data_IF_739951951329
#
_entry.id   IF_739951951329
#
_cell.length_a   1.000
_cell.length_b   1.000
_cell.length_c   1.000
_cell.angle_alpha   90.00
_cell.angle_beta   90.00
_cell.angle_gamma   90.00
#
_symmetry.space_group_name_H-M   'P 1'
#
loop_
_entity.id
_entity.type
_entity.pdbx_description
1 polymer ?
#
# COMPACT_ATOMS: atom_id res chain seq x y z
N UNK A 1 24.14 14.51 -5.64
CA UNK A 1 22.70 13.56 -6.21
C UNK A 1 22.50 13.23 -4.42
N UNK A 2 21.80 13.91 -3.97
CA UNK A 2 21.55 13.79 -2.20
C UNK A 2 20.84 12.54 -2.47
N UNK A 3 20.66 11.70 -1.35
CA UNK A 3 20.16 11.15 -1.16
C UNK A 3 19.02 11.42 0.31
N UNK A 4 17.55 11.74 -0.16
CA UNK A 4 16.57 11.39 0.71
C UNK A 4 16.05 10.41 1.56
N UNK A 5 16.37 10.46 2.85
CA UNK A 5 16.99 9.33 3.72
C UNK A 5 15.32 8.82 4.04
N UNK A 6 14.87 7.97 2.96
CA UNK A 6 13.55 7.26 3.20
C UNK A 6 13.88 6.33 4.17
N UNK A 7 13.13 5.56 5.36
CA UNK A 7 13.26 4.96 6.00
C UNK A 7 12.45 4.02 5.87
N UNK A 8 12.95 2.66 5.89
CA UNK A 8 11.75 1.90 6.25
C UNK A 8 11.65 0.78 7.02
N UNK A 9 11.26 0.46 8.13
CA UNK A 9 10.88 -0.06 9.06
C UNK A 9 10.43 -1.49 8.47
N UNK A 10 10.92 -2.64 8.34
CA UNK A 10 10.43 -3.82 7.96
C UNK A 10 10.74 -4.48 9.11
N UNK A 11 9.52 -5.99 9.44
CA UNK A 11 9.74 -6.20 10.82
C UNK A 11 10.84 -7.29 11.25
N UNK A 12 11.62 -7.61 9.92
CA UNK A 12 13.26 -8.59 9.92
C UNK A 12 14.36 -7.74 10.00
N UNK A 13 14.27 -6.42 9.77
CA UNK A 13 15.23 -5.60 9.72
C UNK A 13 15.02 -4.50 10.40
N UNK A 14 15.79 -4.15 11.48
CA UNK A 14 16.01 -3.51 12.52
C UNK A 14 17.25 -2.27 12.16
N UNK A 15 16.88 -1.84 10.90
CA UNK A 15 17.72 -0.42 10.50
C UNK A 15 18.53 0.06 11.64
N UNK A 16 19.84 0.12 11.88
CA UNK A 16 20.69 1.04 12.70
C UNK A 16 20.84 1.89 11.67
N UNK A 17 19.87 3.14 12.05
CA UNK A 17 19.70 4.33 11.05
C UNK A 17 18.08 4.77 11.78
N UNK A 18 17.14 4.23 12.70
CA UNK A 18 16.37 4.72 13.03
C UNK A 18 16.30 5.94 14.32
N UNK A 19 15.66 7.03 13.97
CA UNK A 19 15.94 8.31 14.49
C UNK A 19 14.83 8.18 15.48
N UNK A 20 15.49 8.90 16.64
CA UNK A 20 14.31 8.89 18.27
C UNK A 20 13.49 9.68 17.46
N UNK A 21 13.13 10.53 16.59
CA UNK A 21 11.96 11.46 16.01
C UNK A 21 12.00 11.94 14.61
N UNK A 22 10.51 11.76 14.35
CA UNK A 22 10.15 11.96 12.33
C UNK A 22 9.18 13.28 12.81
N UNK A 23 9.30 13.91 11.52
CA UNK A 23 8.62 14.97 11.12
C UNK A 23 7.08 14.41 10.72
N UNK A 24 7.16 13.16 10.32
CA UNK A 24 6.10 12.34 9.83
C UNK A 24 6.20 10.80 9.68
N UNK A 25 5.70 10.15 10.26
CA UNK A 25 5.80 8.72 10.30
C UNK A 25 4.43 8.07 9.56
N UNK A 26 4.36 7.69 8.68
CA UNK A 26 3.71 6.94 7.40
C UNK A 26 3.30 5.46 7.76
N UNK A 27 2.45 4.84 8.25
CA UNK A 27 1.84 3.66 8.43
C UNK A 27 1.46 3.05 7.05
N UNK A 28 1.92 1.68 6.91
CA UNK A 28 1.69 1.26 5.40
C UNK A 28 2.80 1.67 4.22
N UNK A 29 3.20 1.32 3.80
CA UNK A 29 4.39 0.97 2.61
C UNK A 29 3.38 0.56 1.36
N UNK A 30 2.18 0.74 1.05
CA UNK A 30 1.43 0.78 -0.21
C UNK A 30 1.17 1.65 -1.20
N UNK A 31 0.31 1.59 -2.25
CA UNK A 31 0.66 2.95 -2.85
C UNK A 31 0.27 3.77 -2.51
N UNK A 32 -0.79 3.85 -1.60
CA UNK A 32 -1.25 5.44 -0.94
C UNK A 32 -0.29 6.25 -0.24
N UNK A 33 0.44 5.40 0.81
CA UNK A 33 1.10 5.33 1.61
C UNK A 33 2.63 5.92 1.26
N UNK A 34 2.86 4.97 -0.09
CA UNK A 34 4.53 5.39 -0.53
C UNK A 34 4.03 6.41 -1.34
N UNK A 35 3.11 6.93 -2.17
CA UNK A 35 3.01 8.22 -2.42
C UNK A 35 2.79 9.40 -2.17
N UNK A 36 2.23 9.32 -0.55
CA UNK A 36 2.48 10.29 0.76
C UNK A 36 3.94 10.64 0.81
N UNK A 37 4.43 9.27 1.28
CA UNK A 37 5.87 9.57 1.95
C UNK A 37 6.99 10.16 0.95
N UNK A 38 6.75 9.40 -0.75
CA UNK A 38 7.46 10.36 -1.34
C UNK A 38 7.33 11.78 -1.76
N UNK A 39 6.47 12.08 -1.36
CA UNK A 39 6.15 13.97 -1.58
C UNK A 39 6.53 14.29 -0.38
N UNK A 40 6.45 13.73 0.55
CA UNK A 40 6.64 14.06 1.95
C UNK A 40 8.16 14.52 2.17
N UNK A 41 8.88 13.92 1.67
CA UNK A 41 9.96 13.75 0.90
C UNK A 41 10.86 14.08 0.02
N UNK A 42 10.05 14.76 -0.90
CA UNK A 42 10.47 15.98 -1.17
C UNK A 42 11.63 17.33 -0.97
N UNK A 43 10.87 17.08 0.45
CA UNK A 43 11.01 18.52 1.95
C UNK A 43 12.75 17.99 2.04
N UNK A 44 13.51 18.44 1.99
CA UNK A 44 15.23 17.97 2.68
C UNK A 44 15.18 18.14 4.03
N UNK A 45 14.36 19.18 4.52
CA UNK A 45 14.44 19.63 6.03
C UNK A 45 13.20 18.98 6.63
N UNK A 46 12.79 18.16 6.30
CA UNK A 46 11.53 16.82 6.76
C UNK A 46 12.42 15.19 6.71
N UNK A 47 12.19 14.62 7.57
CA UNK A 47 12.43 13.01 7.87
C UNK A 47 11.07 12.59 7.56
N UNK A 48 10.88 11.44 7.23
CA UNK A 48 10.00 10.52 7.27
C UNK A 48 10.17 9.30 7.29
N UNK A 49 9.45 8.55 7.99
CA UNK A 49 9.08 7.03 8.64
C UNK A 49 8.26 6.13 7.95
N UNK A 50 8.65 5.51 7.33
CA UNK A 50 7.47 4.36 6.84
C UNK A 50 7.64 3.26 7.59
N UNK A 51 6.47 2.89 8.21
CA UNK A 51 6.25 1.52 8.67
C UNK A 51 5.20 0.57 7.93
N UNK A 52 6.03 -0.92 7.36
CA UNK A 52 5.27 -2.02 6.59
C UNK A 52 5.37 -2.59 7.65
N UNK A 53 4.38 -3.57 7.54
CA UNK A 53 4.29 -4.78 8.29
C UNK A 53 4.57 -6.32 7.78
N UNK A 54 4.68 -6.02 6.05
CA UNK A 54 4.90 -7.04 5.59
C UNK A 54 6.32 -7.52 5.38
N UNK A 55 6.69 -8.22 5.01
CA UNK A 55 8.10 -8.88 4.64
C UNK A 55 8.89 -8.16 3.53
N UNK A 56 10.39 -8.36 3.64
CA UNK A 56 11.18 -8.13 2.74
C UNK A 56 10.97 -8.73 1.22
N UNK A 57 10.46 -8.24 0.13
CA UNK A 57 9.63 -8.91 -1.08
C UNK A 57 10.87 -8.68 -1.96
N UNK A 58 11.84 -7.83 -2.27
CA UNK A 58 12.40 -7.84 -3.17
C UNK A 58 13.62 -8.92 -4.11
N UNK A 59 13.70 -10.52 -3.40
CA UNK A 59 14.12 -11.18 -3.54
C UNK A 59 13.01 -12.28 -4.34
N UNK A 60 11.84 -11.82 -4.17
CA UNK A 60 10.68 -12.73 -4.52
C UNK A 60 10.62 -12.80 -6.12
N UNK A 61 10.19 -13.78 -6.85
CA UNK A 61 9.67 -13.71 -8.35
C UNK A 61 9.01 -13.25 -8.43
N UNK A 62 7.78 -14.35 -7.41
CA UNK A 62 6.16 -13.51 -7.49
C UNK A 62 5.58 -12.19 -7.68
N UNK A 63 6.54 -11.42 -7.03
CA UNK A 63 6.33 -9.94 -6.72
C UNK A 63 6.65 -9.36 -8.62
N UNK A 64 7.92 -9.45 -8.70
CA UNK A 64 8.21 -8.75 -9.86
C UNK A 64 8.58 -9.25 -11.29
N UNK A 65 8.34 -10.90 -11.58
CA UNK A 65 7.67 -11.59 -12.56
C UNK A 65 6.35 -11.35 -13.37
N UNK A 66 5.90 -10.52 -13.70
CA UNK A 66 4.44 -9.74 -13.85
C UNK A 66 3.81 -11.49 -14.26
N UNK A 67 4.36 -12.68 -15.22
CA UNK A 67 3.74 -13.78 -15.52
C UNK A 67 3.49 -14.61 -14.12
N UNK A 68 3.82 -14.40 -13.04
CA UNK A 68 3.80 -15.16 -11.45
C UNK A 68 2.69 -14.29 -10.66
N UNK A 69 2.20 -12.84 -11.08
CA UNK A 69 1.39 -11.94 -10.21
C UNK A 69 0.31 -13.06 -9.75
N UNK A 70 -0.20 -13.33 -8.55
CA UNK A 70 -1.24 -13.52 -8.09
C UNK A 70 -0.29 -15.12 -6.85
N UNK A 71 0.34 -15.76 -7.61
CA UNK A 71 0.40 -16.76 -7.10
C UNK A 71 1.39 -17.15 -5.38
N UNK A 72 1.64 -15.33 -5.45
CA UNK A 72 2.22 -15.05 -4.09
C UNK A 72 1.18 -15.21 -3.09
N UNK A 73 -0.25 -14.24 -3.88
CA UNK A 73 -1.68 -14.47 -2.80
C UNK A 73 -1.55 -15.88 -1.69
N UNK A 74 -1.81 -16.87 -2.32
CA UNK A 74 -1.59 -18.44 -1.75
C UNK A 74 -0.73 -18.24 -0.47
N UNK A 75 0.19 -17.75 -0.36
CA UNK A 75 1.03 -17.29 0.26
C UNK A 75 0.53 -16.29 1.64
N UNK A 76 0.28 -17.03 2.78
CA UNK A 76 -0.30 -16.01 4.12
C UNK A 76 1.15 -15.21 4.40
N UNK A 77 1.89 -15.25 3.99
CA UNK A 77 2.77 -14.25 4.47
C UNK A 77 2.91 -12.75 3.39
N UNK A 78 2.31 -12.88 2.50
CA UNK A 78 2.23 -11.49 1.40
C UNK A 78 0.69 -11.08 1.07
N UNK A 79 0.18 -11.98 2.21
CA UNK A 79 -1.54 -11.36 1.71
C UNK A 79 -1.87 -11.21 3.36
N UNK A 80 -2.86 -10.33 3.69
CA UNK A 80 -3.57 -10.21 4.90
C UNK A 80 -4.54 -11.11 4.96
N UNK A 81 -5.32 -11.72 4.03
CA UNK A 81 -5.83 -12.58 4.22
C UNK A 81 -7.05 -12.06 5.13
N UNK A 82 -7.81 -11.59 4.70
CA UNK A 82 -9.37 -10.95 5.70
C UNK A 82 -10.27 -11.86 5.42
N UNK A 83 -10.82 -12.02 6.21
CA UNK A 83 -12.23 -13.00 6.45
C UNK A 83 -13.50 -11.97 6.72
N UNK A 84 -14.61 -11.86 5.62
CA UNK A 84 -15.77 -10.90 6.02
C UNK A 84 -16.43 -12.08 6.93
N UNK A 85 -17.33 -11.24 7.42
CA UNK A 85 -18.79 -12.21 8.96
C UNK A 85 -19.24 -12.36 7.75
N UNK A 86 -20.03 -13.54 7.92
CA UNK A 86 -20.88 -14.07 7.75
C UNK A 86 -21.86 -13.22 7.01
N UNK A 87 -22.29 -13.44 5.39
CA UNK A 87 -22.94 -12.21 4.44
C UNK A 87 -24.16 -12.70 4.88
N UNK A 88 -25.12 -12.43 4.90
CA UNK A 88 -26.93 -12.63 4.70
C UNK A 88 -27.10 -12.75 3.45
N UNK A 89 -26.85 -12.10 2.32
CA UNK A 89 -27.40 -11.87 1.15
C UNK A 89 -26.00 -13.12 0.60
N UNK A 90 -25.28 -13.88 1.22
CA UNK A 90 -24.65 -14.84 0.50
C UNK A 90 -25.19 -16.08 1.19
N UNK A 91 -26.11 -16.36 1.32
CA UNK A 91 -26.54 -17.76 2.30
C UNK A 91 -25.24 -18.11 3.61
N UNK A 92 -24.64 -16.81 4.67
CA UNK A 92 -23.82 -17.09 5.56
C UNK A 92 -22.88 -16.86 5.35
N UNK A 93 -22.34 -17.27 3.75
CA UNK A 93 -20.98 -17.47 3.34
C UNK A 93 -20.02 -16.61 3.52
N UNK A 94 -18.98 -16.78 4.33
CA UNK A 94 -17.51 -16.02 4.69
C UNK A 94 -16.58 -15.67 3.35
N UNK A 95 -16.55 -14.34 3.06
CA UNK A 95 -15.60 -14.57 1.92
C UNK A 95 -13.74 -13.82 2.40
N UNK A 96 -13.00 -14.49 1.80
CA UNK A 96 -11.72 -14.44 2.05
C UNK A 96 -11.20 -13.26 1.00
N UNK A 97 -10.64 -12.04 1.79
CA UNK A 97 -10.75 -10.67 0.83
C UNK A 97 -9.14 -10.67 0.84
N UNK A 98 -8.32 -10.42 -0.23
CA UNK A 98 -6.89 -10.62 -0.57
C UNK A 98 -6.63 -9.00 -0.16
N UNK A 99 -5.35 -9.15 0.57
CA UNK A 99 -4.81 -7.60 0.30
C UNK A 99 -3.14 -7.61 0.48
N UNK A 100 -2.41 -7.11 -0.49
CA UNK A 100 -1.47 -7.10 0.20
C UNK A 100 -0.47 -7.06 1.28
N UNK A 101 0.34 -7.49 1.92
CA UNK A 101 1.43 -7.01 2.99
C UNK A 101 2.63 -7.30 2.36
N UNK A 102 3.25 -6.04 2.15
CA UNK A 102 4.72 -6.25 1.37
C UNK A 102 4.83 -4.66 1.52
N UNK A 103 6.11 -4.23 1.25
CA UNK A 103 6.02 -2.77 0.55
C UNK A 103 5.64 -2.82 -1.14
N UNK A 104 5.03 -1.88 -1.28
CA UNK A 104 3.84 -1.84 -2.64
C UNK A 104 2.54 -2.03 -2.40
N UNK A 105 1.92 -2.94 -1.11
CA UNK A 105 0.91 -3.12 -0.87
C UNK A 105 0.05 -4.01 -1.53
N UNK A 106 -1.08 -3.87 -2.19
CA UNK A 106 -1.66 -4.36 -2.94
C UNK A 106 -1.37 -4.78 -4.74
N UNK A 107 -0.40 -3.63 -4.50
CA UNK A 107 -0.18 -3.89 -6.11
C UNK A 107 1.03 -4.56 -6.45
N UNK A 108 1.81 -5.47 -5.38
CA UNK A 108 2.53 -6.81 -5.58
C UNK A 108 1.76 -8.32 -6.17
N UNK A 109 0.47 -7.82 -6.12
CA UNK A 109 -0.31 -8.99 -6.41
C UNK A 109 -0.86 -8.93 -7.37
N UNK A 110 -1.58 -7.60 -7.91
CA UNK A 110 -2.12 -7.50 -9.19
C UNK A 110 -2.19 -7.63 -10.19
N UNK A 111 -2.16 -7.70 -11.10
CA UNK A 111 -2.38 -7.82 -12.44
C UNK A 111 -2.26 -6.26 -12.91
N UNK A 112 -1.29 -6.05 -13.68
CA UNK A 112 -0.78 -4.50 -13.91
C UNK A 112 -1.45 -4.00 -14.71
N UNK A 113 -3.16 -4.21 -14.56
CA UNK A 113 -3.91 -2.82 -15.15
C UNK A 113 -4.37 -1.97 -14.84
N UNK A 114 -3.48 -0.72 -15.12
CA UNK A 114 -4.15 0.81 -14.85
C UNK A 114 -5.56 1.27 -15.61
N UNK A 115 -6.74 1.32 -15.30
CA UNK A 115 -7.96 1.90 -15.21
C UNK A 115 -7.88 3.42 -14.91
N UNK A 116 -7.86 3.89 -16.21
CA UNK A 116 -8.27 5.59 -15.72
C UNK A 116 -9.57 5.56 -15.69
N UNK A 117 -10.06 5.75 -14.51
CA UNK A 117 -11.34 6.81 -14.24
C UNK A 117 -11.39 8.25 -15.01
N UNK A 118 -13.03 8.38 -16.14
CA UNK A 118 -13.12 9.44 -16.75
C UNK A 118 -13.85 10.26 -15.79
N UNK A 119 -13.01 11.63 -15.78
CA UNK A 119 -13.97 12.41 -14.46
C UNK A 119 -15.04 12.71 -16.03
N UNK A 120 -16.20 12.98 -15.24
CA UNK A 120 -17.84 13.41 -15.74
C UNK A 120 -17.52 14.84 -15.20
N UNK A 121 -18.24 15.83 -14.94
CA UNK A 121 -17.90 17.19 -14.46
C UNK A 121 -19.18 17.24 -14.18
N UNK A 122 -19.06 16.66 -12.72
CA UNK A 122 -20.57 17.42 -11.74
C UNK A 122 -20.57 18.77 -10.92
N UNK A 123 -21.04 19.38 -12.08
CA UNK A 123 -21.39 20.97 -12.04
C UNK A 123 -22.95 20.79 -11.72
N UNK A 124 -23.22 20.59 -10.41
CA UNK A 124 -24.58 20.55 -9.77
C UNK A 124 -24.36 21.54 -9.59
N UNK A 125 -25.89 22.37 -11.12
CA UNK A 125 -25.86 23.74 -10.86
C UNK A 125 -26.82 24.33 -9.29
N UNK A 126 -26.07 25.12 -8.92
CA UNK A 126 -27.12 26.33 -7.58
C UNK A 126 -28.48 26.69 -8.70
N UNK A 127 -29.46 26.09 -7.54
CA UNK A 127 -31.09 26.61 -8.42
C UNK A 127 -31.00 27.67 -7.03
N UNK A 128 -30.74 29.14 -7.44
CA UNK A 128 -31.11 29.89 -6.45
C UNK A 128 -32.49 29.94 -5.89
N UNK A 129 -32.91 29.97 -4.77
CA UNK A 129 -34.48 29.91 -4.38
C UNK A 129 -33.60 30.99 -3.53
N UNK A 130 -34.17 32.42 -3.77
CA UNK A 130 -34.98 33.40 -3.02
C UNK A 130 -34.90 34.44 -3.87
#
# INVERSE_FOLDING_TARGET
MHITRLYFVIPTLFINGVMSAYDFVVIGGGNGGLVVASRLSEDIDVQVLVLEAGPEVESLPEVFVPGLAGTGEAASTLNWAYQTVPQENMNGRQLRVSAGRALGGSTISKLFLLILARLHNIFLGTQSIV
#
